data_IF_928671236471
#
_entry.id   IF_928671236471
#
_cell.length_a   1.000
_cell.length_b   1.000
_cell.length_c   1.000
_cell.angle_alpha   90.00
_cell.angle_beta   90.00
_cell.angle_gamma   90.00
#
_symmetry.space_group_name_H-M   'P 1'
#
loop_
_entity.id
_entity.type
_entity.pdbx_description
1 polymer ?
#
# COMPACT_ATOMS: atom_id res chain seq x y z
N UNK A 1 20.86 9.82 5.23
CA UNK A 1 19.76 10.40 5.63
C UNK A 1 18.66 10.79 5.34
N UNK A 2 18.53 12.22 4.56
CA UNK A 2 17.70 13.26 4.84
C UNK A 2 17.19 12.80 3.37
N UNK A 3 17.61 12.61 2.34
CA UNK A 3 17.15 11.74 1.31
C UNK A 3 16.10 10.42 1.63
N UNK A 4 16.02 9.66 2.55
CA UNK A 4 15.06 8.72 2.83
C UNK A 4 14.11 9.74 3.64
N UNK A 5 14.43 10.33 4.46
CA UNK A 5 13.33 11.09 5.15
C UNK A 5 12.36 12.03 4.39
N UNK A 6 12.98 12.26 3.11
CA UNK A 6 12.23 13.75 2.68
C UNK A 6 11.24 12.61 1.69
N UNK A 7 12.03 11.31 0.97
CA UNK A 7 11.45 10.32 0.26
C UNK A 7 9.91 9.94 0.92
N UNK A 8 9.94 9.04 2.19
CA UNK A 8 9.48 8.45 2.95
C UNK A 8 8.36 9.92 3.11
N UNK A 9 8.71 10.81 3.69
CA UNK A 9 7.19 11.84 4.21
C UNK A 9 6.87 12.34 3.15
N UNK A 10 7.44 12.58 1.86
CA UNK A 10 6.65 12.56 0.39
C UNK A 10 5.52 11.89 0.50
N UNK A 11 6.05 10.53 0.63
CA UNK A 11 5.02 9.44 0.30
C UNK A 11 3.93 8.93 0.84
N UNK A 12 4.34 8.89 2.11
CA UNK A 12 3.11 9.27 3.34
C UNK A 12 1.87 10.40 3.31
N UNK A 13 2.20 11.30 3.08
CA UNK A 13 1.82 12.65 3.00
C UNK A 13 0.45 12.24 1.89
N UNK A 14 1.05 11.73 0.61
CA UNK A 14 0.41 11.60 -0.61
C UNK A 14 -0.66 10.65 -0.74
N UNK A 15 0.13 9.37 0.45
CA UNK A 15 -0.85 8.40 0.60
C UNK A 15 -1.92 8.73 1.79
N UNK A 16 -2.01 9.31 2.56
CA UNK A 16 -2.58 9.78 3.40
C UNK A 16 -3.74 10.64 3.07
N UNK A 17 -3.38 11.66 2.48
CA UNK A 17 -4.28 12.36 1.47
C UNK A 17 -5.31 11.21 0.58
N UNK A 18 -4.59 10.48 -0.29
CA UNK A 18 -5.24 9.70 -1.34
C UNK A 18 -6.12 9.17 -0.30
N UNK A 19 -6.35 8.31 0.67
CA UNK A 19 -6.93 7.53 1.50
C UNK A 19 -8.22 7.58 2.05
N UNK A 20 -8.02 8.90 2.13
CA UNK A 20 -8.95 9.78 3.12
C UNK A 20 -9.64 10.35 2.02
N UNK A 21 -9.08 11.23 0.91
CA UNK A 21 -9.83 11.16 -0.51
C UNK A 21 -10.72 9.83 -0.81
N UNK A 22 -10.33 8.98 -1.04
CA UNK A 22 -10.74 7.69 -1.48
C UNK A 22 -12.25 7.46 -0.79
N UNK A 23 -12.45 7.41 0.46
CA UNK A 23 -13.35 7.01 1.63
C UNK A 23 -14.72 8.57 1.29
N UNK A 24 -14.23 9.72 1.45
CA UNK A 24 -14.64 11.17 0.97
C UNK A 24 -15.66 10.74 -0.20
N UNK A 25 -14.76 10.39 -0.95
CA UNK A 25 -15.32 10.19 -2.49
C UNK A 25 -16.38 9.78 -2.32
N UNK A 26 -16.39 8.47 -2.16
CA UNK A 26 -17.49 7.29 -2.28
C UNK A 26 -18.16 7.54 -1.25
N UNK A 27 -18.35 8.39 -0.52
CA UNK A 27 -19.62 9.19 0.54
C UNK A 27 -20.31 9.91 -0.25
N UNK A 28 -19.37 10.94 -1.07
CA UNK A 28 -20.31 11.76 -1.81
C UNK A 28 -20.67 11.47 -3.07
N UNK A 29 -20.03 10.49 -3.93
CA UNK A 29 -20.74 9.87 -5.22
C UNK A 29 -22.27 9.03 -4.79
N UNK A 30 -22.32 8.03 -3.60
CA UNK A 30 -23.36 7.69 -2.56
C UNK A 30 -24.29 8.65 -2.62
N UNK A 31 -24.07 10.02 -2.11
CA UNK A 31 -24.86 10.82 -1.57
C UNK A 31 -25.89 11.51 -3.07
N UNK A 32 -25.08 11.80 -3.84
CA UNK A 32 -25.45 11.96 -5.05
C UNK A 32 -26.29 11.53 -5.42
N UNK A 33 -26.05 9.69 -5.64
CA UNK A 33 -26.74 8.75 -6.28
C UNK A 33 -28.15 8.44 -4.73
N UNK A 34 -27.99 8.93 -4.14
CA UNK A 34 -28.87 8.65 -3.12
C UNK A 34 -29.97 10.31 -2.80
N UNK A 35 -29.72 11.04 -4.23
CA UNK A 35 -30.60 12.54 -4.35
C UNK A 35 -30.39 13.58 -2.86
N UNK A 36 -28.91 13.24 -2.79
CA UNK A 36 -28.43 13.90 -1.28
C UNK A 36 -29.30 14.14 -0.23
N UNK A 37 -30.03 12.97 0.17
CA UNK A 37 -30.87 12.31 1.39
C UNK A 37 -29.56 12.73 2.69
N UNK A 38 -28.22 12.57 2.48
CA UNK A 38 -27.48 13.18 3.78
C UNK A 38 -27.39 11.83 4.64
N UNK A 39 -27.81 10.40 4.09
CA UNK A 39 -27.31 9.02 4.44
C UNK A 39 -26.13 8.78 4.38
N UNK A 40 -25.57 8.54 5.51
CA UNK A 40 -23.87 8.09 5.47
C UNK A 40 -23.82 6.38 4.69
N UNK A 41 -22.68 6.14 3.91
CA UNK A 41 -22.94 5.50 3.14
C UNK A 41 -21.75 3.96 4.27
N UNK A 42 -21.00 4.99 5.14
CA UNK A 42 -20.19 3.41 5.70
C UNK A 42 -20.72 3.68 7.42
N UNK A 43 -20.54 2.55 8.57
CA UNK A 43 -20.87 2.94 9.62
C UNK A 43 -19.69 3.68 10.79
N UNK A 44 -19.93 3.97 11.53
CA UNK A 44 -19.02 4.91 12.22
C UNK A 44 -17.94 3.78 12.71
N UNK A 45 -18.07 2.73 12.61
CA UNK A 45 -16.87 1.85 13.62
C UNK A 45 -15.68 1.69 12.17
N UNK A 46 -16.79 1.49 10.87
CA UNK A 46 -15.48 1.15 9.60
C UNK A 46 -14.72 2.56 9.36
N UNK A 47 -15.55 3.80 9.78
CA UNK A 47 -14.41 5.11 9.22
C UNK A 47 -13.35 5.19 10.32
N UNK A 48 -13.77 4.90 11.36
CA UNK A 48 -12.28 5.15 12.52
C UNK A 48 -11.66 3.82 12.55
N UNK A 49 -11.76 2.62 12.74
CA UNK A 49 -10.98 1.67 11.81
C UNK A 49 -10.24 2.04 10.33
N UNK A 50 -10.48 2.03 10.23
CA UNK A 50 -10.31 2.72 8.43
C UNK A 50 -8.72 3.73 9.00
N UNK A 51 -9.33 4.79 9.33
CA UNK A 51 -8.39 5.52 9.77
C UNK A 51 -7.51 5.71 10.81
N UNK A 52 -7.54 4.67 11.67
CA UNK A 52 -6.78 4.45 12.87
C UNK A 52 -6.32 3.39 12.52
N UNK A 53 -6.88 1.70 13.42
CA UNK A 53 -6.18 0.90 13.29
C UNK A 53 -5.57 -0.09 11.99
N UNK A 54 -6.41 0.27 11.01
CA UNK A 54 -5.94 -0.37 9.69
C UNK A 54 -4.96 0.31 8.78
N UNK A 55 -5.10 1.25 8.58
CA UNK A 55 -3.81 2.43 7.54
C UNK A 55 -2.86 2.94 8.53
N UNK A 56 -2.95 2.71 10.27
CA UNK A 56 -1.80 3.58 10.44
C UNK A 56 -0.08 2.74 10.53
N UNK A 57 -0.97 1.16 10.91
CA UNK A 57 0.49 0.24 10.66
C UNK A 57 1.24 0.01 9.81
N UNK A 58 0.53 -0.51 8.66
CA UNK A 58 1.72 0.10 7.35
C UNK A 58 2.37 1.30 7.10
N UNK A 59 1.64 2.66 7.55
CA UNK A 59 2.04 3.66 6.99
C UNK A 59 3.77 4.16 8.06
N UNK A 60 3.25 3.73 9.38
CA UNK A 60 4.06 3.83 10.20
C UNK A 60 5.46 2.90 10.27
N UNK A 61 5.59 1.17 9.53
CA UNK A 61 6.39 0.56 9.00
C UNK A 61 7.07 0.74 7.80
N UNK A 62 6.07 1.52 6.87
CA UNK A 62 7.05 2.19 5.57
C UNK A 62 8.02 3.25 6.38
N UNK A 63 8.05 3.83 6.98
CA UNK A 63 9.48 4.61 7.96
C UNK A 63 10.82 3.73 7.67
N UNK A 64 10.57 2.63 7.53
CA UNK A 64 11.74 1.10 7.37
C UNK A 64 12.00 1.32 5.72
N UNK A 65 11.40 1.37 5.18
CA UNK A 65 11.36 1.35 3.30
C UNK A 65 12.33 2.39 2.86
N UNK A 66 13.54 1.51 2.35
CA UNK A 66 14.55 2.24 1.67
C UNK A 66 14.80 1.68 0.19
N UNK A 67 13.94 2.86 -0.67
CA UNK A 67 13.94 2.97 -2.06
C UNK A 67 15.27 2.67 -2.95
N UNK A 68 16.68 3.51 -2.37
CA UNK A 68 18.29 2.63 -3.03
C UNK A 68 18.50 1.98 -1.91
N UNK A 69 20.00 1.20 -1.60
CA UNK A 69 20.79 1.00 -0.61
C UNK A 69 21.78 2.31 -0.58
N UNK A 70 22.03 2.23 0.44
CA UNK A 70 23.17 2.81 1.38
C UNK A 70 24.48 3.36 0.63
N UNK A 71 24.87 2.66 0.26
CA UNK A 71 26.48 2.32 -0.44
C UNK A 71 26.27 3.43 -2.12
N UNK A 72 25.18 2.82 -2.81
CA UNK A 72 24.85 3.58 -3.95
C UNK A 72 24.58 4.90 -3.86
N UNK A 73 24.05 5.56 -2.80
CA UNK A 73 23.72 7.07 -2.24
C UNK A 73 24.57 7.84 -2.46
N UNK A 74 25.87 7.28 -1.30
CA UNK A 74 26.96 7.24 -1.16
C UNK A 74 27.87 7.33 -2.65
N UNK A 75 28.08 7.28 -3.45
CA UNK A 75 28.66 6.74 -4.43
C UNK A 75 28.12 7.71 -5.75
N UNK A 76 26.55 8.27 -5.32
CA UNK A 76 25.88 8.75 -6.86
C UNK A 76 25.29 9.95 -6.40
N UNK A 77 25.91 11.07 -5.98
CA UNK A 77 25.44 11.97 -5.09
C UNK A 77 24.51 13.28 -6.22
N UNK A 78 24.17 12.93 -7.23
CA UNK A 78 23.38 13.27 -8.00
C UNK A 78 22.48 12.58 -7.62
N UNK A 79 21.74 12.01 -7.27
CA UNK A 79 20.38 11.41 -6.63
C UNK A 79 19.82 12.26 -5.72
N UNK A 80 21.00 13.37 -5.06
CA UNK A 80 20.00 14.01 -4.48
C UNK A 80 19.59 15.69 -4.82
N UNK A 81 20.07 15.39 -6.27
CA UNK A 81 19.45 16.97 -6.75
C UNK A 81 18.31 16.38 -6.99
N UNK A 82 17.57 14.99 -7.58
CA UNK A 82 16.24 15.02 -7.32
C UNK A 82 15.20 15.36 -6.38
N UNK A 83 15.48 15.22 -5.04
CA UNK A 83 15.29 15.51 -3.89
C UNK A 83 15.11 16.53 -3.83
N UNK A 84 16.46 17.55 -3.85
CA UNK A 84 16.54 19.12 -3.74
C UNK A 84 15.58 19.53 -4.53
N UNK A 85 14.80 19.10 -5.72
CA UNK A 85 13.88 19.66 -7.28
C UNK A 85 12.68 19.31 -6.71
N UNK A 86 12.22 18.98 -5.37
CA UNK A 86 10.84 18.43 -5.23
C UNK A 86 10.01 17.21 -6.08
N UNK A 87 11.45 16.37 -6.33
CA UNK A 87 10.87 15.19 -7.24
C UNK A 87 9.84 14.56 -6.98
N UNK A 88 9.43 14.07 -5.49
CA UNK A 88 9.08 13.23 -4.90
C UNK A 88 7.78 13.64 -4.81
N UNK A 89 7.53 15.66 -4.50
CA UNK A 89 6.65 15.78 -3.61
C UNK A 89 6.46 17.07 -4.87
N UNK A 90 5.63 17.32 -5.77
CA UNK A 90 5.04 18.18 -6.56
C UNK A 90 3.39 18.16 -6.65
N UNK A 91 2.88 19.62 -7.23
CA UNK A 91 1.76 19.92 -7.36
C UNK A 91 1.01 18.36 -8.38
N UNK A 92 2.07 18.39 -9.46
CA UNK A 92 1.50 17.26 -10.01
C UNK A 92 1.10 15.62 -9.75
N UNK A 93 2.50 15.28 -8.87
CA UNK A 93 2.16 14.17 -7.95
C UNK A 93 0.89 13.97 -6.78
N UNK A 94 1.19 14.99 -6.48
CA UNK A 94 0.24 15.38 -5.44
C UNK A 94 -1.58 15.17 -6.04
N UNK A 95 -1.59 15.93 -7.33
CA UNK A 95 -2.40 16.11 -7.73
C UNK A 95 -3.28 14.76 -8.63
N UNK A 96 -2.18 14.24 -8.94
CA UNK A 96 -1.88 12.38 -9.47
C UNK A 96 -2.21 11.55 -8.94
N UNK A 97 -2.16 11.42 -7.39
CA UNK A 97 -2.52 10.44 -6.09
C UNK A 97 -4.34 10.86 -5.87
N UNK A 98 -4.80 12.26 -5.89
CA UNK A 98 -5.45 12.51 -6.07
C UNK A 98 -6.73 12.66 -6.73
N UNK A 99 -6.69 12.16 -8.41
CA UNK A 99 -7.41 11.91 -9.26
C UNK A 99 -7.16 10.38 -9.19
N UNK A 100 -6.42 9.32 -8.85
CA UNK A 100 -6.49 8.11 -8.40
C UNK A 100 -7.18 7.90 -7.67
N UNK A 101 -7.57 8.53 -6.20
CA UNK A 101 -8.23 8.33 -5.36
C UNK A 101 -10.09 8.66 -5.76
N UNK A 102 -9.92 9.98 -6.77
CA UNK A 102 -11.35 9.56 -7.07
C UNK A 102 -11.79 8.70 -8.18
N UNK A 103 -10.86 8.47 -9.07
CA UNK A 103 -11.19 7.24 -10.10
C UNK A 103 -11.82 6.09 -9.26
N UNK A 104 -10.92 5.71 -8.60
CA UNK A 104 -10.83 4.56 -7.61
C UNK A 104 -12.09 4.05 -6.94
N UNK A 105 -12.69 6.04 -6.31
CA UNK A 105 -13.75 5.43 -5.43
C UNK A 105 -15.28 5.76 -6.39
N UNK A 106 -15.25 6.00 -7.35
CA UNK A 106 -16.37 5.87 -8.47
C UNK A 106 -16.40 5.12 -9.06
N UNK A 107 -15.17 4.18 -9.17
CA UNK A 107 -15.30 2.29 -9.92
C UNK A 107 -15.68 1.65 -8.66
N UNK A 108 -14.91 1.58 -7.50
CA UNK A 108 -15.38 0.65 -6.70
C UNK A 108 -17.16 1.29 -5.92
N UNK A 109 -17.38 1.91 -6.23
CA UNK A 109 -18.82 2.29 -6.23
C UNK A 109 -19.67 2.02 -7.19
N UNK A 110 -19.43 1.97 -8.20
CA UNK A 110 -20.03 1.75 -9.44
C UNK A 110 -19.89 0.16 -9.73
N UNK A 111 -18.82 -0.40 -9.76
CA UNK A 111 -19.10 -2.12 -9.53
C UNK A 111 -19.42 -3.00 -8.74
N UNK A 112 -19.82 -1.86 -7.07
CA UNK A 112 -20.23 -2.58 -6.15
C UNK A 112 -21.93 -2.60 -6.26
N UNK A 113 -22.47 -1.05 -6.56
CA UNK A 113 -24.05 -0.99 -7.57
C UNK A 113 -23.63 -1.74 -8.20
N UNK A 114 -23.49 -1.72 -9.43
CA UNK A 114 -23.51 -3.09 -10.54
C UNK A 114 -23.55 -4.41 -9.98
N UNK A 115 -22.82 -4.92 -9.05
CA UNK A 115 -22.84 -6.37 -8.73
C UNK A 115 -24.17 -6.47 -7.68
N UNK A 116 -24.56 -5.63 -6.84
CA UNK A 116 -25.70 -5.41 -5.44
C UNK A 116 -26.62 -5.22 -5.74
N UNK A 117 -26.84 -3.84 -6.32
CA UNK A 117 -28.12 -3.16 -6.99
C UNK A 117 -28.49 -3.45 -8.12
N UNK A 118 -29.99 -3.43 -7.47
CA UNK A 118 -31.36 -4.10 -8.83
C UNK A 118 -31.35 -5.31 -8.38
N UNK A 119 -32.22 -6.02 -7.30
CA UNK A 119 -33.00 -7.15 -7.52
C UNK A 119 -32.17 -8.25 -7.07
N UNK A 120 -30.75 -8.13 -6.36
CA UNK A 120 -29.59 -9.12 -5.89
C UNK A 120 -30.53 -10.04 -4.85
N UNK A 121 -30.73 -11.11 -4.76
CA UNK A 121 -31.42 -11.96 -3.31
C UNK A 121 -30.01 -12.46 -2.99
N UNK A 122 -29.81 -12.48 -1.98
CA UNK A 122 -28.25 -13.85 -1.42
C UNK A 122 -29.06 -14.73 -1.12
N UNK A 123 -28.37 -15.71 -0.27
CA UNK A 123 -28.31 -17.06 -0.41
C UNK A 123 -29.70 -17.22 0.38
N UNK A 124 -29.69 -16.23 1.55
CA UNK A 124 -30.55 -16.50 2.23
C UNK A 124 -31.98 -16.56 2.18
N UNK A 125 -31.99 -15.64 0.55
CA UNK A 125 -34.07 -15.33 0.12
C UNK A 125 -34.18 -13.83 0.39
N UNK A 126 -33.49 -13.05 1.35
CA UNK A 126 -33.19 -11.54 1.39
C UNK A 126 -32.63 -10.54 0.80
N UNK A 127 -33.29 -9.89 0.16
CA UNK A 127 -32.33 -8.51 -0.68
C UNK A 127 -31.01 -8.10 -0.01
N UNK A 128 -30.50 -7.64 -0.97
CA UNK A 128 -29.14 -7.21 -0.94
C UNK A 128 -29.30 -5.44 0.00
N UNK A 129 -29.15 -5.49 1.33
CA UNK A 129 -29.37 -4.04 2.21
C UNK A 129 -28.45 -2.88 2.27
N UNK A 130 -28.09 -1.90 2.15
CA UNK A 130 -27.34 -1.19 2.30
C UNK A 130 -25.79 -1.58 3.12
N UNK A 131 -26.37 -1.93 4.18
CA UNK A 131 -25.15 -2.75 5.44
C UNK A 131 -24.38 -3.56 4.39
N UNK A 132 -24.98 -4.02 3.61
CA UNK A 132 -24.36 -5.32 3.09
C UNK A 132 -23.31 -4.63 2.06
N UNK A 133 -23.76 -3.87 1.05
CA UNK A 133 -23.61 -2.98 -0.02
C UNK A 133 -21.70 -2.38 0.31
N UNK A 134 -22.09 -1.55 1.60
CA UNK A 134 -21.07 -1.13 2.13
C UNK A 134 -20.10 -1.45 3.00
N UNK A 135 -20.56 -2.51 3.22
CA UNK A 135 -19.41 -4.00 3.86
C UNK A 135 -18.51 -4.69 3.03
N UNK A 136 -19.21 -4.78 1.64
CA UNK A 136 -18.99 -5.51 0.59
C UNK A 136 -17.65 -3.97 -0.43
N UNK A 137 -18.05 -3.01 -0.14
CA UNK A 137 -17.16 -1.95 -1.03
C UNK A 137 -16.22 -1.72 0.08
N UNK A 138 -16.45 -1.82 1.46
CA UNK A 138 -15.32 -1.55 2.44
C UNK A 138 -14.25 -2.39 2.13
N UNK A 139 -14.43 -3.87 2.16
CA UNK A 139 -13.87 -5.02 1.97
C UNK A 139 -12.82 -5.37 1.11
N UNK A 140 -13.44 -4.43 -0.06
CA UNK A 140 -13.16 -3.99 -1.37
C UNK A 140 -11.54 -3.64 -1.44
N UNK A 141 -11.58 -2.50 -0.46
CA UNK A 141 -10.99 -0.92 -0.40
C UNK A 141 -9.79 -1.66 0.53
N UNK A 142 -10.06 -2.07 1.26
CA UNK A 142 -9.05 -2.74 2.39
C UNK A 142 -8.15 -3.54 1.93
N UNK A 143 -8.67 -4.69 0.74
CA UNK A 143 -7.71 -5.49 0.12
C UNK A 143 -7.40 -4.70 -0.58
N UNK A 144 -7.68 -3.59 -1.89
CA UNK A 144 -6.56 -3.05 -2.69
C UNK A 144 -5.80 -2.39 -2.16
N UNK A 145 -6.08 -1.83 -0.60
CA UNK A 145 -5.33 -0.91 -0.04
C UNK A 145 -3.63 -1.80 0.59
N UNK A 146 -4.12 -2.77 0.78
CA UNK A 146 -3.33 -4.03 1.05
C UNK A 146 -2.08 -4.08 -0.25
N UNK A 147 -2.74 -4.49 -1.59
CA UNK A 147 -1.97 -4.39 -2.96
C UNK A 147 -1.14 -3.05 -3.39
N UNK A 148 -2.08 -1.87 -3.22
CA UNK A 148 -1.14 -0.64 -3.30
C UNK A 148 -0.03 -0.33 -2.23
N UNK A 149 0.06 -0.65 -1.10
CA UNK A 149 1.29 -0.71 -0.04
C UNK A 149 1.64 -1.96 -0.95
N UNK A 150 1.44 -2.68 -0.93
CA UNK A 150 2.95 -3.98 -1.33
C UNK A 150 3.36 -2.90 -2.95
N UNK A 151 2.70 -3.03 -3.64
CA UNK A 151 3.21 -2.16 -5.14
C UNK A 151 4.11 -0.99 -4.79
N UNK A 152 3.85 -0.04 -3.81
CA UNK A 152 4.73 1.01 -4.14
C UNK A 152 5.79 0.59 -2.76
N UNK A 153 5.81 -0.26 -1.74
CA UNK A 153 7.09 -0.93 -1.02
C UNK A 153 7.84 -1.19 -1.94
N UNK A 154 8.98 -0.81 -1.63
CA UNK A 154 10.69 -0.70 -2.56
C UNK A 154 11.03 -1.76 -1.65
N UNK A 155 11.22 -2.29 -0.46
CA UNK A 155 11.80 -2.93 0.19
C UNK A 155 10.79 -3.98 1.35
N UNK A 156 11.57 -5.57 0.66
CA UNK A 156 11.05 -6.54 1.43
C UNK A 156 11.77 -7.00 2.64
N UNK A 157 11.38 -5.80 3.82
CA UNK A 157 12.14 -6.04 4.97
C UNK A 157 10.83 -7.21 5.83
N UNK A 158 11.61 -7.85 6.61
CA UNK A 158 10.68 -8.63 7.41
C UNK A 158 9.64 -7.96 8.35
N UNK A 159 9.95 -6.66 8.48
CA UNK A 159 8.90 -5.62 9.41
C UNK A 159 7.98 -5.45 8.57
N UNK A 160 8.31 -4.83 7.47
CA UNK A 160 6.95 -4.17 6.31
C UNK A 160 6.52 -5.41 5.68
N UNK A 161 6.70 -6.60 5.44
CA UNK A 161 5.98 -7.63 5.12
C UNK A 161 4.86 -8.06 6.44
N UNK A 162 5.36 -8.36 7.72
CA UNK A 162 4.53 -8.82 8.89
C UNK A 162 3.68 -7.56 8.96
N UNK A 163 3.83 -6.22 8.70
CA UNK A 163 2.84 -5.08 8.95
C UNK A 163 1.78 -4.73 7.71
N UNK A 164 2.10 -5.25 6.91
CA UNK A 164 1.54 -5.06 5.42
C UNK A 164 0.29 -6.67 5.82
N UNK A 165 1.06 -7.86 5.85
CA UNK A 165 0.13 -8.47 5.63
C UNK A 165 -0.60 -8.77 7.60
N UNK A 166 -0.40 -8.76 8.23
CA UNK A 166 -0.89 -8.64 9.62
C UNK A 166 -1.98 -7.48 9.76
N UNK A 167 -1.75 -6.22 8.79
CA UNK A 167 -2.88 -5.55 8.79
C UNK A 167 -4.20 -6.07 8.28
N UNK A 168 -4.08 -7.13 7.29
CA UNK A 168 -4.65 -7.81 6.32
C UNK A 168 -5.63 -8.77 7.32
N UNK A 169 -4.67 -9.53 8.61
CA UNK A 169 -5.46 -10.77 9.26
C UNK A 169 -6.19 -9.76 10.07
N UNK A 170 -5.49 -8.57 11.07
CA UNK A 170 -6.16 -7.75 12.15
C UNK A 170 -7.33 -7.29 11.59
N UNK A 171 -7.61 -6.76 10.08
CA UNK A 171 -8.93 -6.81 9.36
C UNK A 171 -9.91 -7.74 9.63
N UNK A 172 -9.71 -8.87 9.02
CA UNK A 172 -10.26 -10.21 9.03
C UNK A 172 -11.11 -9.98 10.52
N UNK A 173 -10.01 -10.40 11.90
CA UNK A 173 -10.35 -10.88 13.05
C UNK A 173 -11.14 -9.51 13.72
N UNK A 174 -10.99 -8.23 13.41
CA UNK A 174 -11.95 -7.60 13.91
C UNK A 174 -13.19 -7.47 13.20
N UNK A 175 -12.98 -7.51 12.05
CA UNK A 175 -14.67 -7.23 10.96
C UNK A 175 -15.68 -8.66 11.91
N UNK A 176 -15.03 -9.68 12.18
CA UNK A 176 -15.73 -11.02 12.63
C UNK A 176 -16.31 -11.04 13.61
N UNK A 177 -15.20 -10.30 14.49
CA UNK A 177 -15.85 -10.24 15.73
C UNK A 177 -16.92 -9.02 15.93
N UNK A 178 -16.93 -8.01 15.08
CA UNK A 178 -17.53 -6.72 15.16
C UNK A 178 -19.29 -7.18 14.49
N UNK A 179 -18.84 -8.00 13.52
CA UNK A 179 -19.88 -8.72 12.94
C UNK A 179 -20.42 -9.78 13.92
N UNK A 180 -20.16 -10.80 14.89
CA UNK A 180 -20.41 -11.34 15.79
C UNK A 180 -21.65 -11.19 17.16
N UNK A 181 -21.63 -9.38 17.39
CA UNK A 181 -22.19 -8.93 18.12
C UNK A 181 -23.03 -8.79 17.73
N UNK A 182 -25.05 -9.05 18.70
CA UNK A 182 -26.09 -8.71 17.99
C UNK A 182 -26.23 -7.08 18.25
N UNK A 183 -25.84 -6.36 19.10
CA UNK A 183 -25.82 -4.87 19.42
C UNK A 183 -25.62 -3.93 17.91
N UNK A 184 -24.55 -4.30 17.15
CA UNK A 184 -24.23 -3.50 16.29
C UNK A 184 -24.59 -3.60 15.11
N UNK A 185 -24.93 -2.75 14.28
CA UNK A 185 -25.82 -2.62 13.03
C UNK A 185 -24.97 -3.67 12.14
N UNK A 186 -23.85 -4.24 11.83
CA UNK A 186 -23.23 -5.19 10.87
C UNK A 186 -23.69 -6.63 11.34
N UNK A 187 -24.48 -6.60 12.34
CA UNK A 187 -24.61 -8.09 12.67
C UNK A 187 -25.05 -9.28 11.68
N UNK A 188 -24.24 -10.11 11.92
CA UNK A 188 -24.38 -11.23 10.79
C UNK A 188 -23.57 -11.24 9.57
N UNK A 189 -23.13 -10.09 8.60
CA UNK A 189 -22.83 -9.39 7.30
C UNK A 189 -21.84 -10.36 7.28
N UNK A 190 -20.51 -10.48 8.13
CA UNK A 190 -19.35 -10.64 7.83
C UNK A 190 -19.53 -12.69 7.59
N UNK A 191 -20.39 -13.21 8.25
CA UNK A 191 -20.92 -14.18 8.33
C UNK A 191 -21.76 -14.60 6.74
N UNK A 192 -22.72 -13.59 6.43
CA UNK A 192 -23.59 -13.83 5.38
C UNK A 192 -22.47 -14.08 3.98
N UNK A 193 -21.34 -13.02 3.94
CA UNK A 193 -20.18 -12.59 3.01
C UNK A 193 -19.64 -14.33 3.21
N UNK A 194 -18.95 -15.20 4.18
CA UNK A 194 -18.24 -16.32 4.06
C UNK A 194 -19.05 -17.28 3.71
N UNK A 195 -20.22 -17.64 3.82
CA UNK A 195 -21.38 -18.86 4.10
C UNK A 195 -22.44 -18.71 2.73
N UNK A 196 -22.21 -17.61 1.52
CA UNK A 196 -22.38 -17.56 0.13
C UNK A 196 -21.18 -17.14 -0.38
N UNK A 197 -21.05 -18.63 -1.35
CA UNK A 197 -19.78 -18.45 -2.46
C UNK A 197 -19.65 -17.71 -3.04
N UNK A 198 -20.89 -17.25 -3.56
CA UNK A 198 -21.02 -16.03 -4.74
C UNK A 198 -20.57 -14.99 -4.10
N UNK A 199 -21.45 -14.42 -2.78
CA UNK A 199 -20.73 -13.16 -2.30
C UNK A 199 -18.85 -13.29 -2.28
N UNK A 200 -18.13 -13.97 -2.17
CA UNK A 200 -16.78 -14.25 -2.28
C UNK A 200 -16.20 -14.03 -3.41
N UNK A 201 -17.03 -14.93 -4.27
CA UNK A 201 -16.42 -14.78 -5.59
C UNK A 201 -16.22 -13.35 -6.10
N UNK A 202 -17.95 -12.53 -5.78
CA UNK A 202 -17.93 -11.02 -6.51
C UNK A 202 -16.47 -10.26 -5.76
N UNK A 203 -16.41 -10.78 -4.44
CA UNK A 203 -15.31 -9.78 -3.55
C UNK A 203 -13.82 -10.10 -4.63
N UNK A 204 -13.57 -11.04 -4.87
CA UNK A 204 -12.67 -11.54 -5.95
C UNK A 204 -12.58 -10.76 -6.82
N UNK A 205 -13.75 -10.59 -7.77
CA UNK A 205 -13.50 -10.28 -8.45
C UNK A 205 -13.74 -8.15 -8.84
N UNK A 206 -13.56 -7.79 -7.49
CA UNK A 206 -13.91 -6.23 -7.36
C UNK A 206 -12.26 -6.82 -7.10
N UNK A 207 -11.88 -7.28 -6.38
CA UNK A 207 -10.62 -6.73 -5.84
C UNK A 207 -9.88 -7.00 -7.17
N UNK A 208 -9.45 -7.88 -8.14
CA UNK A 208 -9.07 -8.05 -9.46
C UNK A 208 -9.27 -6.62 -10.20
N UNK A 209 -10.46 -6.29 -10.56
CA UNK A 209 -11.35 -5.34 -11.56
C UNK A 209 -10.67 -3.60 -10.83
N UNK A 210 -10.58 -3.80 -9.57
CA UNK A 210 -9.55 -2.06 -9.18
C UNK A 210 -8.00 -2.68 -9.03
N UNK A 211 -7.63 -3.58 -8.66
CA UNK A 211 -5.95 -4.32 -8.18
C UNK A 211 -5.37 -3.77 -9.96
N UNK A 212 -5.89 -4.78 -11.21
CA UNK A 212 -5.15 -4.92 -12.08
C UNK A 212 -4.82 -3.83 -13.30
N UNK A 213 -6.01 -2.49 -13.35
CA UNK A 213 -5.52 -1.24 -14.03
C UNK A 213 -4.70 -0.15 -13.24
N UNK A 214 -4.69 -0.16 -12.04
CA UNK A 214 -3.83 0.03 -10.82
C UNK A 214 -2.11 -0.44 -11.34
N UNK A 215 -2.50 -1.82 -11.19
CA UNK A 215 -0.94 -2.60 -11.67
C UNK A 215 -0.36 -1.89 -12.64
N UNK A 216 -1.36 -2.23 -13.63
CA UNK A 216 -1.12 -2.12 -15.41
C UNK A 216 -0.73 -0.53 -15.40
N UNK A 217 -1.33 0.40 -14.92
CA UNK A 217 -0.80 1.71 -15.45
C UNK A 217 0.11 1.62 -14.90
N UNK A 218 0.74 1.52 -13.18
CA UNK A 218 1.76 1.52 -12.72
C UNK A 218 3.16 1.39 -13.56
N UNK A 219 3.16 -0.32 -13.74
CA UNK A 219 3.39 -1.24 -14.73
C UNK A 219 3.78 -0.53 -15.99
N UNK A 220 3.11 0.19 -17.08
CA UNK A 220 3.32 0.50 -18.28
C UNK A 220 3.77 2.30 -17.73
N UNK A 221 3.90 3.27 -17.11
CA UNK A 221 4.47 4.04 -16.60
C UNK A 221 5.69 3.74 -16.22
N UNK A 222 6.08 3.10 -15.53
CA UNK A 222 7.72 2.65 -15.39
C UNK A 222 8.15 2.13 -16.29
N UNK A 223 7.85 1.57 -17.38
CA UNK A 223 8.43 0.80 -18.84
C UNK A 223 9.01 2.23 -19.87
N UNK A 224 7.31 3.15 -19.78
CA UNK A 224 7.47 3.40 -21.32
C UNK A 224 7.76 5.16 -20.94
N UNK A 225 7.80 5.56 -19.38
CA UNK A 225 8.47 6.69 -18.66
C UNK A 225 8.77 6.81 -17.73
N UNK A 226 9.86 6.24 -17.49
CA UNK A 226 11.13 6.24 -16.06
C UNK A 226 11.31 7.39 -15.30
N UNK A 227 10.84 7.34 -14.19
CA UNK A 227 11.67 8.74 -13.72
C UNK A 227 12.41 8.69 -13.16
N UNK A 228 13.32 10.06 -12.83
CA UNK A 228 15.03 9.74 -12.86
C UNK A 228 15.32 8.91 -11.65
N UNK A 229 14.47 8.97 -10.62
CA UNK A 229 14.98 8.46 -9.10
C UNK A 229 14.60 6.64 -9.43
N UNK A 230 14.01 6.14 -10.44
CA UNK A 230 13.34 5.34 -10.95
C UNK A 230 14.44 4.36 -12.02
N UNK A 231 14.89 4.96 -12.55
CA UNK A 231 16.42 4.65 -13.22
C UNK A 231 17.55 4.71 -12.45
N UNK A 232 17.18 5.02 -11.10
CA UNK A 232 18.35 5.09 -10.66
C UNK A 232 18.27 3.89 -9.23
N UNK A 233 17.14 3.61 -9.24
CA UNK A 233 17.16 2.44 -8.29
C UNK A 233 17.35 1.52 -9.22
N UNK A 234 17.15 0.83 -10.78
CA UNK A 234 17.32 -0.08 -11.88
C UNK A 234 18.55 -0.25 -11.71
N UNK A 235 19.71 1.08 -11.71
CA UNK A 235 20.96 0.69 -11.76
C UNK A 235 21.31 0.21 -10.13
N UNK A 236 21.01 0.94 -9.14
CA UNK A 236 21.33 0.65 -7.91
C UNK A 236 21.05 -0.65 -7.14
N UNK A 237 19.88 -1.65 -7.87
CA UNK A 237 19.29 -3.08 -8.43
C UNK A 237 20.79 -3.57 -8.81
N UNK A 238 20.85 -3.46 -10.22
CA UNK A 238 22.39 -4.28 -10.97
C UNK A 238 23.79 -3.64 -9.63
N UNK A 239 23.89 -2.24 -9.53
CA UNK A 239 25.38 -2.54 -8.70
C UNK A 239 25.15 -3.19 -7.33
N UNK A 240 23.81 -3.19 -6.73
CA UNK A 240 24.07 -4.53 -5.48
C UNK A 240 24.26 -6.06 -6.02
N UNK A 241 23.50 -6.26 -7.39
CA UNK A 241 23.55 -7.74 -7.74
C UNK A 241 24.98 -8.37 -7.79
N UNK A 242 25.80 -7.27 -8.74
CA UNK A 242 27.21 -7.41 -8.85
C UNK A 242 28.30 -7.38 -7.77
N UNK A 243 27.70 -6.22 -6.75
CA UNK A 243 28.54 -6.50 -5.96
C UNK A 243 28.49 -7.89 -4.69
N UNK A 244 27.30 -8.89 -5.23
CA UNK A 244 27.11 -9.76 -4.65
C UNK A 244 27.62 -10.95 -4.98
N UNK A 245 27.85 -10.52 -6.78
CA UNK A 245 28.35 -11.62 -7.26
C UNK A 245 29.76 -11.57 -7.11
N UNK A 246 30.78 -10.34 -6.93
CA UNK A 246 31.79 -10.24 -6.39
C UNK A 246 32.39 -10.09 -5.07
N UNK A 247 31.64 -10.27 -4.14
CA UNK A 247 31.79 -10.51 -2.73
C UNK A 247 32.83 -12.00 -2.47
N UNK A 248 33.89 -11.47 -2.21
CA UNK A 248 34.77 -12.89 -1.52
C UNK A 248 34.13 -13.54 -0.62
N UNK A 249 34.45 -15.00 -0.66
CA UNK A 249 33.84 -15.71 0.52
C UNK A 249 33.98 -15.64 2.06
N UNK A 250 33.27 -15.21 2.61
CA UNK A 250 33.27 -14.48 3.75
C UNK A 250 34.64 -14.52 4.31
N UNK A 251 34.96 -14.10 4.83
CA UNK A 251 36.94 -13.99 5.74
C UNK A 251 35.87 -14.41 7.16
N UNK A 252 35.83 -15.78 7.38
CA UNK A 252 35.01 -16.21 8.50
C UNK A 252 36.18 -16.02 9.73
N UNK A 253 35.40 -14.83 10.68
CA UNK A 253 36.27 -14.70 12.05
C UNK A 253 38.11 -14.70 12.45
N UNK A 254 38.16 -13.83 11.51
CA UNK A 254 39.52 -13.50 11.49
C UNK A 254 39.67 -12.45 13.20
N UNK A 255 39.56 -13.88 14.49
CA UNK A 255 39.76 -13.45 15.57
C UNK A 255 41.53 -12.30 15.68
N UNK A 256 41.12 -11.30 16.26
CA UNK A 256 42.10 -10.38 16.72
C UNK A 256 42.94 -11.10 17.86
N UNK A 257 43.78 -11.96 17.56
CA UNK A 257 44.59 -12.05 18.36
C UNK A 257 46.44 -10.67 18.64
N UNK A 258 46.08 -10.33 19.45
CA UNK A 258 46.99 -9.47 20.00
C UNK A 258 48.48 -10.30 19.83
N UNK A 259 49.23 -10.26 19.76
CA UNK A 259 50.55 -10.85 19.89
C UNK A 259 51.39 -10.65 18.40
N UNK A 260 52.45 -9.39 18.87
CA UNK A 260 54.04 -9.57 18.90
C UNK A 260 54.42 -9.11 17.65
N UNK A 261 55.59 -7.73 17.36
CA UNK A 261 56.48 -7.40 16.74
C UNK A 261 56.76 -8.11 15.56
N UNK A 262 56.47 -7.59 13.97
CA UNK A 262 57.54 -7.50 13.65
C UNK A 262 57.81 -6.80 12.32
N UNK A 263 58.77 -5.92 12.14
CA UNK A 263 59.40 -4.81 11.20
C UNK A 263 58.64 -5.05 10.03
N UNK A 264 58.27 -3.67 9.52
CA UNK A 264 58.26 -3.39 8.29
C UNK A 264 59.42 -2.74 7.28
N UNK A 265 59.88 -3.75 6.09
CA UNK A 265 60.61 -3.21 5.35
C UNK A 265 60.20 -1.94 4.16
N UNK A 266 60.65 -0.55 4.42
CA UNK A 266 60.38 0.19 3.31
C UNK A 266 61.01 0.08 2.12
N UNK A 267 60.13 -0.62 0.96
CA UNK A 267 60.82 -0.26 -0.54
C UNK A 267 59.69 -0.49 -1.48
N UNK A 268 58.99 0.37 -2.52
CA UNK A 268 58.40 0.31 -3.33
C UNK A 268 57.63 1.80 -3.45
N UNK A 269 58.39 2.85 -3.83
CA UNK A 269 58.03 3.32 -4.73
C UNK A 269 59.29 4.11 -5.47
N UNK A 270 59.31 3.64 -7.03
CA UNK A 270 60.28 3.86 -7.91
C UNK A 270 59.33 3.62 -9.29
#
# INVERSE_FOLDING_TARGET
HGHYSYERACYIVQYCFYKSMLLSFIQLAYNAAAQFSGVSYWDAFQLAAFNGLFTLAPVFFYVVDRSVPRQYLELQPRVYRFSQGNGSLNAGTFLGFLLRGQVQAIAVLGLTVLICGAGRVNGDGHPTDLVNDSFMTYSAIMMVQVVVVVVESHTVTALNQVAIWGTAIVYWLTMLAYCSYPGFKMYHVMQRLLGDPMLYLLQILLLVVLAVPMVAFKTWSRNYSPNELQLHRNLARQFTAENCRYSPPSVRSMSIREGSDESIPSTLYR
#
